data_IF_869834199498
#
_entry.id   IF_869834199498
#
_cell.length_a   1.000
_cell.length_b   1.000
_cell.length_c   1.000
_cell.angle_alpha   90.00
_cell.angle_beta   90.00
_cell.angle_gamma   90.00
#
_symmetry.space_group_name_H-M   'P 1'
#
loop_
_entity.id
_entity.type
_entity.pdbx_description
1 polymer ?
#
# COMPACT_ATOMS: atom_id res chain seq x y z
N UNK A 1 -19.23 0.06 24.05
CA UNK A 1 -19.27 -0.64 22.58
C UNK A 1 -17.98 -1.26 22.52
N UNK A 2 -18.59 -2.61 22.07
CA UNK A 2 -17.75 -3.65 22.00
C UNK A 2 -17.07 -3.93 20.57
N UNK A 3 -16.32 -3.00 19.78
CA UNK A 3 -15.43 -3.39 18.83
C UNK A 3 -15.18 -4.73 18.41
N UNK A 4 -15.88 -5.70 17.86
CA UNK A 4 -15.55 -6.86 17.39
C UNK A 4 -14.06 -6.82 17.21
N UNK A 5 -13.02 -7.52 17.51
CA UNK A 5 -11.52 -7.68 17.25
C UNK A 5 -11.15 -7.51 16.00
N UNK A 6 -12.11 -8.26 15.28
CA UNK A 6 -11.87 -8.74 13.70
C UNK A 6 -12.18 -7.65 12.76
N UNK A 7 -12.78 -6.54 13.36
CA UNK A 7 -12.78 -5.18 12.42
C UNK A 7 -11.95 -4.50 13.17
N UNK A 8 -11.84 -4.22 14.08
CA UNK A 8 -10.71 -3.16 15.22
C UNK A 8 -9.23 -3.60 14.30
N UNK A 9 -9.07 -5.08 13.73
CA UNK A 9 -7.74 -5.42 13.12
C UNK A 9 -7.45 -4.73 11.57
N UNK A 10 -8.79 -5.13 10.62
CA UNK A 10 -9.13 -4.69 9.75
C UNK A 10 -8.86 -3.35 9.56
N UNK A 11 -9.77 -2.00 10.09
CA UNK A 11 -9.27 -1.18 10.32
C UNK A 11 -7.98 -0.58 10.22
N UNK A 12 -7.54 -0.53 11.24
CA UNK A 12 -5.86 -0.39 11.79
C UNK A 12 -4.87 -0.91 10.71
N UNK A 13 -5.09 -2.23 9.97
CA UNK A 13 -4.14 -3.04 8.81
C UNK A 13 -4.63 -1.51 7.57
N UNK A 14 -5.65 -1.47 7.72
CA UNK A 14 -6.29 -0.62 6.13
C UNK A 14 -5.75 1.08 6.77
N UNK A 15 -6.14 1.34 7.46
CA UNK A 15 -5.57 2.68 8.11
C UNK A 15 -4.04 2.79 7.70
N UNK A 16 -3.09 2.04 8.79
CA UNK A 16 -1.82 1.70 8.19
C UNK A 16 -1.66 1.93 6.95
N UNK A 17 -1.94 1.44 6.03
CA UNK A 17 -1.52 1.02 4.71
C UNK A 17 -1.91 2.27 3.71
N UNK A 18 -3.17 2.50 3.74
CA UNK A 18 -3.33 4.13 3.45
C UNK A 18 -2.56 5.28 3.84
N UNK A 19 -2.05 5.09 5.11
CA UNK A 19 -1.30 6.28 5.64
C UNK A 19 0.59 5.98 4.94
N UNK A 20 0.62 4.98 4.85
CA UNK A 20 1.90 4.70 4.42
C UNK A 20 2.18 4.62 2.97
N UNK A 21 1.26 4.21 2.39
CA UNK A 21 0.99 4.62 0.67
C UNK A 21 1.15 6.13 0.34
N UNK A 22 0.14 6.82 1.23
CA UNK A 22 0.16 8.45 0.99
C UNK A 22 1.42 8.90 1.27
N UNK A 23 2.03 8.85 2.38
CA UNK A 23 3.26 9.48 2.98
C UNK A 23 4.73 8.73 1.64
N UNK A 24 4.62 7.51 1.58
CA UNK A 24 5.97 7.72 -0.12
C UNK A 24 5.26 8.06 -0.88
N UNK A 25 4.31 7.88 -1.45
CA UNK A 25 3.69 8.51 -2.82
C UNK A 25 4.29 9.98 -2.73
N UNK A 26 3.82 10.73 -1.64
CA UNK A 26 4.14 12.06 -1.30
C UNK A 26 5.44 12.79 -1.37
N UNK A 27 6.11 11.84 -0.57
CA UNK A 27 8.01 11.97 -0.44
C UNK A 27 8.36 11.94 -1.83
N UNK A 28 8.24 10.66 -3.04
CA UNK A 28 8.54 10.17 -3.91
C UNK A 28 7.83 11.60 -5.38
N UNK A 29 6.84 11.60 -4.97
CA UNK A 29 6.44 12.76 -5.97
C UNK A 29 7.41 14.11 -5.26
N UNK A 30 7.76 14.73 -4.36
CA UNK A 30 8.10 15.52 -3.75
C UNK A 30 9.56 15.62 -4.31
N UNK A 31 10.26 14.76 -4.28
CA UNK A 31 11.86 14.29 -4.67
C UNK A 31 11.59 14.77 -6.16
N UNK A 32 10.87 13.63 -6.70
CA UNK A 32 11.13 13.59 -8.23
C UNK A 32 10.42 15.29 -9.17
N UNK A 33 9.59 15.78 -8.63
CA UNK A 33 8.97 17.20 -9.08
C UNK A 33 9.49 18.43 -8.48
N UNK A 34 9.70 18.46 -7.42
CA UNK A 34 10.01 19.54 -6.53
C UNK A 34 8.51 20.50 -6.47
N UNK A 35 8.26 21.14 -5.72
CA UNK A 35 7.06 22.11 -5.56
C UNK A 35 6.57 23.16 -6.17
N UNK A 36 6.10 22.29 -7.78
CA UNK A 36 5.08 23.22 -8.57
C UNK A 36 4.06 23.28 -8.23
N UNK A 37 3.20 24.55 -8.93
CA UNK A 37 2.04 24.57 -8.28
C UNK A 37 0.82 23.91 -8.64
N UNK A 38 1.22 23.05 -9.55
CA UNK A 38 0.22 21.76 -9.85
C UNK A 38 0.68 20.25 -9.71
N UNK A 39 1.60 20.33 -8.37
CA UNK A 39 2.27 19.57 -7.44
C UNK A 39 0.92 18.42 -7.05
N UNK A 40 0.32 19.14 -6.10
CA UNK A 40 -1.17 18.26 -5.78
C UNK A 40 -2.12 17.54 -6.60
N UNK A 41 -1.81 18.25 -7.73
CA UNK A 41 -2.64 17.14 -8.83
C UNK A 41 -1.97 16.31 -9.99
N UNK A 42 -0.59 16.43 -9.80
CA UNK A 42 -0.17 15.27 -10.36
C UNK A 42 0.36 14.27 -9.37
N UNK A 43 0.45 14.47 -7.89
CA UNK A 43 0.59 13.86 -7.34
C UNK A 43 -0.40 12.63 -6.88
N UNK A 44 -1.88 13.46 -6.52
CA UNK A 44 -2.88 12.86 -6.83
C UNK A 44 -3.13 11.67 -7.77
N UNK A 45 -3.04 12.47 -9.12
CA UNK A 45 -3.00 11.23 -10.50
C UNK A 45 -2.28 10.52 -10.35
N UNK A 46 -0.92 10.62 -9.77
CA UNK A 46 0.36 9.52 -10.07
C UNK A 46 -0.21 8.55 -8.53
N UNK A 47 -0.65 8.96 -7.56
CA UNK A 47 -1.18 8.13 -6.13
C UNK A 47 -2.07 7.35 -6.82
N UNK A 48 -3.23 7.61 -7.00
CA UNK A 48 -4.46 6.82 -8.01
C UNK A 48 -4.17 5.60 -9.07
N UNK A 49 -3.03 6.27 -9.82
CA UNK A 49 -2.76 4.84 -10.86
C UNK A 49 -1.73 4.55 -10.21
N UNK A 50 -0.80 4.48 -9.17
CA UNK A 50 -0.16 3.63 -8.32
C UNK A 50 -0.92 2.99 -7.51
N UNK A 51 -2.00 2.93 -7.12
CA UNK A 51 -2.72 2.61 -6.50
C UNK A 51 -3.72 1.30 -6.88
N UNK A 52 -4.15 1.82 -8.20
CA UNK A 52 -5.33 0.91 -8.78
C UNK A 52 -4.04 -0.07 -9.87
N UNK A 53 -2.92 0.11 -9.93
CA UNK A 53 -1.90 -1.03 -10.09
C UNK A 53 -1.70 -1.92 -8.51
N UNK A 54 -1.25 -1.44 -7.88
CA UNK A 54 -0.56 -2.11 -6.74
C UNK A 54 -1.80 -2.88 -5.85
N UNK A 55 -2.80 -2.19 -5.75
CA UNK A 55 -4.04 -3.39 -5.09
C UNK A 55 -4.61 -4.31 -5.96
N UNK A 56 -4.72 -4.69 -7.33
CA UNK A 56 -4.63 -5.83 -7.95
C UNK A 56 -2.74 -6.32 -8.01
N UNK A 57 -2.18 -6.44 -7.91
CA UNK A 57 -1.04 -6.82 -7.90
C UNK A 57 -0.97 -7.63 -6.65
N UNK A 58 -1.02 -7.05 -5.45
CA UNK A 58 -0.87 -7.46 -4.23
C UNK A 58 -1.80 -8.34 -4.02
N UNK A 59 -2.90 -8.18 -4.84
CA UNK A 59 -3.85 -9.68 -4.65
C UNK A 59 -3.52 -11.44 -5.14
N UNK A 60 -2.75 -10.53 -6.49
CA UNK A 60 -2.08 -11.60 -7.49
C UNK A 60 -0.86 -12.15 -6.67
N UNK A 61 0.00 -11.59 -6.10
CA UNK A 61 1.13 -11.40 -5.51
C UNK A 61 1.32 -12.41 -3.98
N UNK A 62 0.24 -12.43 -3.90
CA UNK A 62 -0.51 -13.30 -2.46
C UNK A 62 -0.36 -14.83 -2.00
N UNK A 63 -0.80 -14.99 -2.90
CA UNK A 63 -0.84 -16.52 -3.35
C UNK A 63 -0.14 -16.69 -3.91
N UNK A 64 0.87 -15.97 -5.06
CA UNK A 64 1.78 -16.54 -6.08
C UNK A 64 3.48 -16.38 -4.66
N UNK A 65 3.37 -15.41 -3.93
CA UNK A 65 4.40 -15.50 -2.44
C UNK A 65 4.24 -16.91 -1.44
N UNK A 66 2.30 -16.66 -1.17
CA UNK A 66 2.12 -18.26 -0.42
C UNK A 66 2.87 -19.41 -0.88
N UNK A 67 2.85 -19.37 -2.16
CA UNK A 67 3.28 -21.14 -2.86
C UNK A 67 5.11 -21.20 -2.93
N UNK A 68 5.55 -19.85 -3.00
CA UNK A 68 7.01 -19.82 -2.77
C UNK A 68 8.02 -19.78 -1.47
N UNK A 69 6.52 -18.82 -0.55
CA UNK A 69 7.17 -19.77 1.18
C UNK A 69 7.13 -21.07 1.22
N UNK A 70 6.02 -21.60 0.90
CA UNK A 70 6.07 -22.97 0.62
C UNK A 70 6.73 -23.80 0.34
N UNK A 71 7.72 -23.84 -0.48
CA UNK A 71 8.50 -24.17 -0.77
C UNK A 71 9.62 -24.13 0.38
N UNK A 72 10.11 -22.98 1.15
CA UNK A 72 10.77 -22.97 1.70
C UNK A 72 10.79 -23.15 2.72
N UNK A 73 10.70 -24.67 2.83
CA UNK A 73 11.34 -25.51 4.15
C UNK A 73 12.51 -24.68 5.17
N UNK A 74 11.83 -24.09 6.07
CA UNK A 74 13.27 -23.95 6.92
C UNK A 74 13.49 -24.85 7.70
N UNK A 75 14.31 -25.33 7.63
CA UNK A 75 14.72 -26.83 8.24
C UNK A 75 15.50 -25.82 9.34
N UNK A 76 14.48 -26.25 10.35
CA UNK A 76 15.47 -25.77 11.45
C UNK A 76 16.97 -26.45 12.26
#
# INVERSE_FOLDING_TARGET
MAIKRKWFRLIMVTASVFVFSFCISLGMTMVNNGFTPDFLLVWLRNWLVAFCFAFPASWFLQPVIAHWVHKIKFSD
#
